data_IF_616534426595
#
_entry.id   IF_616534426595
#
_cell.length_a   1.000
_cell.length_b   1.000
_cell.length_c   1.000
_cell.angle_alpha   90.00
_cell.angle_beta   90.00
_cell.angle_gamma   90.00
#
_symmetry.space_group_name_H-M   'P 1'
#
loop_
_entity.id
_entity.type
_entity.pdbx_description
1 polymer ?
#
# COMPACT_ATOMS: atom_id res chain seq x y z
N UNK A 1 -17.42 6.18 -36.47
CA UNK A 1 -17.60 7.52 -35.67
C UNK A 1 -17.27 7.58 -34.12
N UNK A 2 -18.67 6.16 -33.31
CA UNK A 2 -18.67 6.12 -31.98
C UNK A 2 -17.59 5.93 -31.27
N UNK A 3 -17.20 4.80 -31.67
CA UNK A 3 -15.44 4.28 -31.50
C UNK A 3 -14.48 4.91 -31.08
N UNK A 4 -14.31 6.26 -32.37
CA UNK A 4 -13.20 7.24 -32.02
C UNK A 4 -13.63 8.21 -31.09
N UNK A 5 -14.24 8.73 -30.73
CA UNK A 5 -15.07 9.93 -29.72
C UNK A 5 -14.37 9.11 -28.28
N UNK A 6 -15.44 7.96 -28.10
CA UNK A 6 -14.61 6.70 -26.97
C UNK A 6 -12.98 6.88 -26.42
N UNK A 7 -12.61 6.56 -27.47
CA UNK A 7 -10.67 6.38 -27.42
C UNK A 7 -10.60 7.86 -27.17
N UNK A 8 -10.87 8.79 -27.45
CA UNK A 8 -10.30 10.27 -27.52
C UNK A 8 -10.46 11.03 -26.30
N UNK A 9 -11.48 10.02 -25.55
CA UNK A 9 -12.24 10.68 -24.18
C UNK A 9 -11.69 10.07 -23.31
N UNK A 10 -10.66 8.54 -23.46
CA UNK A 10 -10.56 8.20 -22.50
C UNK A 10 -8.83 8.39 -22.36
N UNK A 11 -8.40 8.75 -23.73
CA UNK A 11 -7.41 9.48 -23.77
C UNK A 11 -7.23 10.70 -22.96
N UNK A 12 -8.10 11.76 -23.04
CA UNK A 12 -8.24 12.76 -22.22
C UNK A 12 -8.36 12.45 -21.27
N UNK A 13 -8.98 11.57 -20.51
CA UNK A 13 -8.92 11.20 -18.92
C UNK A 13 -7.51 11.01 -18.43
N UNK A 14 -6.95 9.93 -19.35
CA UNK A 14 -5.90 9.84 -18.83
C UNK A 14 -4.75 10.44 -18.60
N UNK A 15 -4.80 11.62 -19.59
CA UNK A 15 -3.37 13.10 -19.45
C UNK A 15 -3.83 13.96 -18.01
N UNK A 16 -5.46 14.15 -17.57
CA UNK A 16 -5.61 14.60 -17.30
C UNK A 16 -5.03 14.01 -15.54
N UNK A 17 -5.43 12.46 -15.69
CA UNK A 17 -4.76 12.21 -14.14
C UNK A 17 -3.34 12.00 -13.89
N UNK A 18 -2.62 12.21 -15.42
CA UNK A 18 -1.44 11.64 -14.92
C UNK A 18 -0.54 13.17 -14.83
N UNK A 19 -1.86 14.26 -14.93
CA UNK A 19 -1.42 16.04 -14.03
C UNK A 19 -1.08 16.16 -13.20
N UNK A 20 -2.03 15.08 -12.18
CA UNK A 20 -2.27 15.32 -10.76
C UNK A 20 -0.50 15.34 -10.34
N UNK A 21 0.47 13.96 -10.50
CA UNK A 21 1.58 14.28 -9.47
C UNK A 21 2.39 14.74 -10.21
N UNK A 22 2.20 15.52 -11.69
CA UNK A 22 2.91 16.94 -11.96
C UNK A 22 2.71 18.04 -11.72
N UNK A 23 1.45 18.47 -11.11
CA UNK A 23 0.71 19.39 -10.20
C UNK A 23 1.44 19.51 -9.20
N UNK A 24 1.69 18.27 -8.07
CA UNK A 24 2.05 18.31 -7.22
C UNK A 24 3.54 18.43 -6.64
N UNK A 25 4.52 17.96 -8.07
CA UNK A 25 5.87 18.30 -7.96
C UNK A 25 6.09 19.70 -7.86
N UNK A 26 5.28 20.25 -9.06
CA UNK A 26 5.86 21.91 -9.48
C UNK A 26 4.74 22.62 -8.29
N UNK A 27 4.01 22.20 -7.83
CA UNK A 27 3.40 23.45 -6.31
C UNK A 27 3.92 23.26 -5.35
N UNK A 28 4.79 21.96 -5.13
CA UNK A 28 5.63 21.76 -3.77
C UNK A 28 6.82 22.43 -4.06
N UNK A 29 7.62 22.41 -5.49
CA UNK A 29 8.79 23.37 -5.78
C UNK A 29 8.23 25.40 -5.79
N UNK A 30 7.09 25.21 -5.91
CA UNK A 30 6.41 26.83 -6.10
C UNK A 30 6.24 27.22 -4.09
N UNK A 31 6.14 26.26 -3.65
CA UNK A 31 5.65 26.42 -2.12
C UNK A 31 7.73 26.79 -1.42
N UNK A 32 8.52 25.95 -1.56
CA UNK A 32 9.63 25.69 -1.48
C UNK A 32 10.57 26.99 -1.63
N UNK A 33 10.67 27.58 -3.05
CA UNK A 33 11.64 28.59 -3.53
C UNK A 33 10.77 29.78 -3.64
N UNK A 34 9.09 30.18 -3.29
CA UNK A 34 8.21 31.47 -3.85
C UNK A 34 7.79 31.55 -2.56
N UNK A 35 7.09 30.51 -1.55
CA UNK A 35 6.49 30.45 -0.16
C UNK A 35 4.70 30.45 -1.37
N UNK A 36 4.61 30.57 -2.39
CA UNK A 36 3.38 29.76 -3.42
C UNK A 36 2.71 28.47 -3.39
N UNK A 37 1.83 28.26 -2.36
CA UNK A 37 0.88 27.32 -2.23
C UNK A 37 -0.72 27.45 -3.16
N UNK A 38 -0.33 28.14 -3.94
CA UNK A 38 -2.02 28.32 -4.83
C UNK A 38 -1.98 26.72 -5.65
N UNK A 39 -1.16 26.42 -6.36
CA UNK A 39 -1.04 25.49 -7.09
C UNK A 39 -1.31 24.30 -6.38
N UNK A 40 -0.47 23.82 -5.15
CA UNK A 40 -1.51 22.64 -4.17
C UNK A 40 -2.74 23.17 -3.66
N UNK A 41 -3.14 24.04 -3.67
CA UNK A 41 -4.49 24.12 -2.87
C UNK A 41 -5.46 23.69 -4.55
N UNK A 42 -5.10 24.08 -5.34
CA UNK A 42 -5.82 23.81 -6.96
C UNK A 42 -5.70 22.00 -6.95
N UNK A 43 -4.77 21.51 -6.72
CA UNK A 43 -4.85 19.96 -6.80
C UNK A 43 -5.26 19.03 -5.44
N UNK A 44 -5.27 19.20 -4.19
CA UNK A 44 -6.42 19.28 -3.72
C UNK A 44 -8.08 18.98 -4.21
N UNK A 45 -8.26 20.10 -4.81
CA UNK A 45 -9.74 20.49 -5.43
C UNK A 45 -9.40 19.24 -6.97
N UNK A 46 -8.62 19.55 -7.88
CA UNK A 46 -8.51 18.32 -8.62
C UNK A 46 -8.97 16.99 -8.12
N UNK A 47 -8.34 16.32 -7.23
CA UNK A 47 -8.01 15.05 -6.20
C UNK A 47 -9.58 14.54 -5.93
N UNK A 48 -10.17 15.49 -5.38
CA UNK A 48 -11.51 15.78 -4.71
C UNK A 48 -12.71 15.66 -5.76
N UNK A 49 -12.21 15.83 -7.27
CA UNK A 49 -13.05 15.42 -8.47
C UNK A 49 -12.73 14.02 -8.86
N UNK A 50 -11.91 13.29 -8.80
CA UNK A 50 -11.28 12.05 -8.99
C UNK A 50 -12.33 10.80 -8.49
N UNK A 51 -12.56 11.34 -7.35
CA UNK A 51 -13.78 10.29 -7.32
C UNK A 51 -15.36 10.15 -7.72
N UNK A 52 -16.12 11.61 -7.80
CA UNK A 52 -16.96 11.85 -8.60
C UNK A 52 -16.62 11.58 -10.10
N UNK A 53 -15.90 11.48 -10.57
CA UNK A 53 -15.87 10.94 -11.97
C UNK A 53 -16.10 9.81 -12.17
N UNK A 54 -15.53 8.48 -11.09
CA UNK A 54 -15.68 7.45 -10.82
C UNK A 54 -17.13 7.65 -10.80
N UNK A 55 -17.93 7.93 -10.04
CA UNK A 55 -19.01 7.62 -9.64
C UNK A 55 -20.54 8.00 -10.81
N UNK A 56 -19.96 8.98 -11.73
CA UNK A 56 -20.90 9.23 -13.03
C UNK A 56 -19.89 8.05 -13.98
N UNK A 57 -19.01 7.29 -13.72
CA UNK A 57 -18.77 6.56 -14.84
C UNK A 57 -18.32 6.95 -15.96
N UNK A 58 -17.45 8.15 -15.93
CA UNK A 58 -16.21 9.27 -16.59
C UNK A 58 -15.07 8.45 -16.76
N UNK A 59 -15.11 7.40 -15.50
CA UNK A 59 -13.53 6.82 -15.29
C UNK A 59 -13.96 5.59 -14.67
N UNK A 60 -13.35 4.30 -15.57
CA UNK A 60 -13.74 3.27 -15.87
C UNK A 60 -13.13 2.05 -16.00
N UNK A 61 -12.89 0.40 -15.91
CA UNK A 61 -11.97 -0.38 -16.34
C UNK A 61 -10.48 0.03 -15.67
N UNK A 62 -9.62 -0.42 -16.84
CA UNK A 62 -8.18 -0.05 -16.56
C UNK A 62 -7.53 1.41 -16.25
N UNK A 63 -8.40 2.40 -15.99
CA UNK A 63 -8.52 3.72 -16.03
C UNK A 63 -8.73 3.81 -14.49
N UNK A 64 -9.63 2.78 -13.71
CA UNK A 64 -9.82 2.76 -12.21
C UNK A 64 -8.11 2.85 -11.69
N UNK A 65 -7.30 1.91 -12.21
CA UNK A 65 -5.84 1.57 -11.63
C UNK A 65 -5.26 2.61 -11.74
N UNK A 66 -4.93 3.12 -12.76
CA UNK A 66 -3.79 4.50 -13.13
C UNK A 66 -4.64 5.70 -11.96
N UNK A 67 -5.97 6.07 -11.89
CA UNK A 67 -6.13 7.26 -11.36
C UNK A 67 -5.93 6.67 -9.63
N UNK A 68 -6.15 5.54 -9.37
CA UNK A 68 -5.94 5.50 -8.11
C UNK A 68 -4.12 5.40 -7.61
N UNK A 69 -3.56 5.16 -8.68
CA UNK A 69 -1.68 5.28 -8.52
C UNK A 69 -1.22 6.35 -8.63
N UNK A 70 -1.89 7.31 -9.65
CA UNK A 70 -1.50 8.68 -9.92
C UNK A 70 -1.77 9.67 -8.93
N UNK A 71 -3.51 9.25 -8.08
CA UNK A 71 -3.89 9.94 -6.99
C UNK A 71 -2.82 9.55 -5.78
N UNK A 72 -2.55 8.25 -5.95
CA UNK A 72 -1.48 7.66 -4.34
C UNK A 72 -0.14 8.95 -4.85
N UNK A 73 0.15 8.76 -5.45
CA UNK A 73 1.59 9.47 -6.28
C UNK A 73 1.49 11.35 -6.00
N UNK A 74 0.74 12.14 -6.06
CA UNK A 74 -0.02 12.79 -6.10
C UNK A 74 -0.10 13.44 -4.66
N UNK A 75 -0.83 12.49 -3.48
CA UNK A 75 -0.93 13.27 -1.74
C UNK A 75 0.75 12.67 -1.46
N UNK A 76 1.06 11.77 -1.30
CA UNK A 76 2.06 11.56 -0.97
C UNK A 76 3.92 12.66 -1.56
N UNK A 77 3.71 12.98 -2.49
CA UNK A 77 4.40 13.97 -3.34
C UNK A 77 3.81 15.62 -2.02
N UNK A 78 2.79 15.66 -2.12
CA UNK A 78 2.11 17.02 -1.73
C UNK A 78 2.95 16.92 -0.78
N UNK A 79 2.70 16.21 0.33
CA UNK A 79 3.70 16.46 1.70
C UNK A 79 5.14 16.12 1.62
N UNK A 80 5.58 15.16 0.98
CA UNK A 80 7.10 15.01 0.75
C UNK A 80 8.38 15.37 0.13
N UNK A 81 7.56 16.23 -0.63
CA UNK A 81 8.47 17.62 -1.40
C UNK A 81 8.27 19.11 -1.09
N UNK A 82 7.36 18.90 0.57
CA UNK A 82 7.21 20.20 0.59
C UNK A 82 8.55 21.34 1.33
N UNK A 83 9.23 20.64 1.25
CA UNK A 83 10.75 21.14 2.12
C UNK A 83 11.63 20.28 1.25
N UNK A 84 13.02 21.62 1.22
CA UNK A 84 14.09 20.16 0.62
C UNK A 84 14.64 19.83 1.66
N UNK A 85 14.52 19.21 2.70
CA UNK A 85 14.80 18.17 4.37
C UNK A 85 13.69 17.22 4.08
N UNK A 86 14.16 16.05 4.91
CA UNK A 86 13.32 15.17 5.37
C UNK A 86 12.40 15.65 6.46
N UNK A 87 10.97 15.39 6.64
CA UNK A 87 10.65 15.96 7.92
C UNK A 87 9.76 15.02 8.33
N UNK A 88 9.53 14.65 10.01
CA UNK A 88 8.88 14.61 10.98
C UNK A 88 9.70 13.63 11.78
N UNK A 89 9.06 12.79 12.55
CA UNK A 89 9.91 12.29 14.39
C UNK A 89 10.84 11.42 13.75
N UNK A 90 10.04 10.20 13.23
CA UNK A 90 10.31 9.22 13.00
C UNK A 90 11.87 8.89 11.75
N UNK A 91 11.24 9.27 11.07
CA UNK A 91 12.28 9.67 9.67
C UNK A 91 13.81 10.17 10.22
N UNK A 92 14.02 10.67 10.65
CA UNK A 92 15.16 11.35 11.36
C UNK A 92 16.21 10.24 11.76
N UNK A 93 15.39 9.32 12.69
CA UNK A 93 16.18 8.27 13.06
C UNK A 93 16.77 6.90 11.81
N UNK A 94 15.66 6.96 10.96
CA UNK A 94 15.82 6.57 10.07
C UNK A 94 16.96 6.81 8.90
N UNK A 95 17.29 7.98 9.05
CA UNK A 95 18.19 8.64 8.10
C UNK A 95 19.55 8.61 8.86
N UNK A 96 19.47 8.81 9.96
CA UNK A 96 20.46 8.53 10.81
C UNK A 96 21.58 7.22 10.76
N UNK A 97 20.62 6.10 10.98
CA UNK A 97 21.11 4.85 11.08
C UNK A 97 21.61 4.51 9.36
N UNK A 98 20.73 5.00 8.17
CA UNK A 98 21.04 5.06 6.65
C UNK A 98 22.11 5.62 6.41
N UNK A 99 22.63 6.59 7.16
CA UNK A 99 23.61 7.67 7.20
C UNK A 99 24.96 7.01 7.53
N UNK A 100 24.85 6.13 8.80
CA UNK A 100 25.88 5.62 9.34
C UNK A 100 26.16 4.54 8.09
N UNK A 101 25.73 3.89 8.11
CA UNK A 101 25.60 2.75 6.85
C UNK A 101 26.68 2.93 5.55
N UNK A 102 25.59 4.30 5.15
CA UNK A 102 26.68 5.01 3.90
C UNK A 102 27.98 6.02 4.03
N UNK A 103 27.83 6.09 5.15
CA UNK A 103 29.17 6.50 5.30
C UNK A 103 30.71 5.55 5.76
N UNK A 104 29.96 4.42 6.16
CA UNK A 104 31.04 3.33 7.04
C UNK A 104 30.82 2.20 5.60
N UNK A 105 30.20 2.36 4.94
CA UNK A 105 29.86 1.29 3.77
C UNK A 105 29.58 0.05 4.89
N UNK A 106 29.20 -0.52 5.55
CA UNK A 106 29.20 -1.18 6.77
C UNK A 106 28.05 -1.61 7.74
N UNK A 107 27.33 -2.16 7.59
CA UNK A 107 26.18 -2.69 8.93
C UNK A 107 26.72 -2.71 10.18
N UNK A 108 26.53 -1.97 11.28
CA UNK A 108 27.33 -2.61 12.32
C UNK A 108 25.83 -2.64 12.97
N UNK A 109 25.78 -4.01 13.16
CA UNK A 109 24.62 -4.56 14.09
C UNK A 109 24.85 -5.05 15.58
N UNK A 110 25.76 -4.51 15.94
CA UNK A 110 25.79 -4.74 17.55
C UNK A 110 25.74 -2.83 18.15
N UNK A 111 25.15 -2.32 17.47
CA UNK A 111 24.08 -0.94 17.66
C UNK A 111 22.87 -1.10 18.38
N UNK A 112 22.71 -1.48 19.41
CA UNK A 112 21.23 -1.81 19.79
C UNK A 112 20.52 -1.04 19.82
N UNK A 113 19.43 -1.11 18.57
CA UNK A 113 18.41 -0.01 18.76
C UNK A 113 17.49 -0.10 17.56
N UNK A 114 15.84 -0.24 17.57
CA UNK A 114 15.02 -0.44 17.01
C UNK A 114 15.27 -0.33 15.50
N UNK A 115 15.51 1.06 14.97
CA UNK A 115 15.42 1.33 13.59
C UNK A 115 16.55 1.20 13.08
N UNK A 116 17.90 0.83 13.90
CA UNK A 116 19.05 0.09 13.00
C UNK A 116 18.80 -1.69 12.59
N UNK A 117 18.35 -1.97 13.39
CA UNK A 117 17.77 -3.72 13.16
C UNK A 117 16.74 -3.53 11.78
N UNK A 118 16.10 -2.81 11.54
CA UNK A 118 15.15 -2.40 10.09
C UNK A 118 16.13 -2.72 9.02
N UNK A 119 16.61 -3.54 8.57
CA UNK A 119 17.36 -3.54 7.25
C UNK A 119 16.73 -2.88 5.52
N UNK A 120 15.14 -2.28 5.83
CA UNK A 120 14.79 -1.69 4.97
C UNK A 120 15.09 -0.54 5.16
N UNK A 121 15.30 0.62 5.98
CA UNK A 121 16.02 1.59 6.02
C UNK A 121 17.22 2.15 6.84
N UNK A 122 18.00 1.48 7.35
CA UNK A 122 19.48 0.83 7.34
C UNK A 122 20.36 0.72 6.38
N UNK A 123 20.21 -0.38 5.43
CA UNK A 123 21.02 -1.20 4.63
C UNK A 123 20.13 -0.34 2.75
N UNK A 124 18.67 -1.13 3.00
CA UNK A 124 17.96 -0.45 1.65
C UNK A 124 18.44 0.90 1.09
N UNK A 125 18.08 1.96 1.76
CA UNK A 125 18.36 3.37 1.52
C UNK A 125 20.03 3.72 0.54
N UNK A 126 21.02 3.28 1.79
CA UNK A 126 22.31 3.30 1.18
C UNK A 126 22.90 2.65 -0.48
N UNK A 127 22.18 1.65 -0.40
CA UNK A 127 22.12 0.74 -1.78
C UNK A 127 21.65 1.32 -3.06
N UNK A 128 20.29 2.54 -2.65
CA UNK A 128 19.41 2.44 -3.64
C UNK A 128 20.29 4.14 -4.16
N UNK A 129 20.91 5.10 -3.24
CA UNK A 129 21.57 5.93 -3.26
C UNK A 129 22.57 5.79 -3.83
N UNK A 130 23.33 4.70 -4.00
CA UNK A 130 24.69 4.30 -4.80
C UNK A 130 24.18 3.97 -6.01
N UNK A 131 23.01 3.14 -6.24
CA UNK A 131 22.86 2.77 -7.50
C UNK A 131 22.33 3.54 -8.33
N UNK A 132 21.22 4.71 -7.60
CA UNK A 132 20.98 5.50 -8.52
C UNK A 132 21.59 6.93 -8.17
N UNK A 133 22.85 7.33 -7.81
CA UNK A 133 23.66 8.35 -7.53
C UNK A 133 22.51 9.35 -7.24
N UNK A 134 21.62 9.51 -6.32
CA UNK A 134 20.41 10.50 -5.28
C UNK A 134 21.56 10.37 -3.67
N UNK A 135 21.16 11.20 -3.11
CA UNK A 135 21.34 11.76 -1.66
C UNK A 135 20.16 10.76 -0.97
N UNK A 136 20.41 10.24 0.19
CA UNK A 136 19.73 9.36 0.80
C UNK A 136 18.44 10.28 1.39
N UNK A 137 18.20 11.42 1.07
CA UNK A 137 17.36 12.85 1.35
C UNK A 137 16.14 11.98 0.51
N UNK A 138 16.65 12.20 -0.90
CA UNK A 138 15.71 11.91 -1.99
C UNK A 138 15.40 10.58 -2.09
N UNK A 139 15.88 9.92 -1.98
CA UNK A 139 15.78 8.22 -1.52
C UNK A 139 14.32 8.27 -0.23
N UNK A 140 14.68 8.85 0.38
CA UNK A 140 13.29 8.91 1.40
C UNK A 140 11.97 9.57 1.10
N UNK A 141 12.33 10.58 -0.17
CA UNK A 141 11.40 11.37 -0.25
C UNK A 141 10.77 11.28 -1.48
N UNK A 142 11.61 10.60 -2.56
CA UNK A 142 10.83 10.03 -4.34
C UNK A 142 10.74 8.60 -3.93
N UNK A 143 11.64 8.11 -3.46
CA UNK A 143 11.54 5.97 -3.79
C UNK A 143 10.76 5.30 -2.98
N UNK A 144 10.73 5.85 -1.54
CA UNK A 144 10.14 4.98 -0.67
C UNK A 144 8.42 5.13 -0.61
N UNK A 145 8.07 7.09 -0.95
CA UNK A 145 6.96 7.17 -1.08
C UNK A 145 6.13 6.34 -2.85
N UNK A 146 7.00 6.67 -3.32
CA UNK A 146 6.54 5.84 -4.83
C UNK A 146 6.43 4.13 -4.73
N UNK A 147 7.51 3.65 -3.88
CA UNK A 147 6.75 2.53 -3.66
C UNK A 147 5.90 2.46 -2.89
N UNK A 148 5.40 3.43 -1.51
CA UNK A 148 4.49 3.13 -1.15
C UNK A 148 3.13 3.68 -1.86
N UNK A 149 3.51 4.18 -3.09
CA UNK A 149 1.89 3.95 -3.81
C UNK A 149 1.03 2.88 -4.12
N UNK A 150 1.80 2.12 -4.27
CA UNK A 150 1.22 0.70 -4.67
C UNK A 150 0.41 -0.01 -3.85
N UNK A 151 0.87 0.46 -2.60
CA UNK A 151 -0.40 -0.16 -1.37
C UNK A 151 -2.14 0.24 -2.09
N UNK A 152 -2.03 1.00 -2.34
CA UNK A 152 -3.56 1.33 -2.72
C UNK A 152 -3.94 0.97 -3.44
N UNK A 153 -3.17 0.35 -4.52
CA UNK A 153 -3.26 -0.18 -5.98
C UNK A 153 -3.72 -1.60 -5.36
N UNK A 154 -2.24 -2.25 -4.66
CA UNK A 154 -2.42 -3.45 -4.53
C UNK A 154 -3.82 -3.96 -3.32
N UNK A 155 -4.63 -3.08 -2.82
CA UNK A 155 -5.23 -2.76 -2.33
C UNK A 155 -6.63 -3.22 -2.80
N UNK A 156 -6.94 -2.23 -4.07
CA UNK A 156 -8.14 -2.23 -5.20
C UNK A 156 -7.68 -3.59 -5.71
N UNK A 157 -6.97 -4.01 -6.23
CA UNK A 157 -6.62 -5.51 -6.68
C UNK A 157 -7.01 -6.31 -6.04
N UNK A 158 -7.33 -6.50 -4.56
CA UNK A 158 -7.67 -7.45 -3.25
C UNK A 158 -9.46 -7.11 -2.90
N UNK A 159 -9.46 -5.94 -3.17
CA UNK A 159 -10.98 -5.75 -2.82
C UNK A 159 -11.76 -6.16 -4.30
N UNK A 160 -11.24 -5.65 -5.54
CA UNK A 160 -12.19 -5.99 -6.61
C UNK A 160 -12.63 -7.77 -6.87
N UNK A 161 -11.97 -8.03 -6.62
CA UNK A 161 -11.80 -10.21 -6.43
C UNK A 161 -13.16 -10.46 -5.47
N UNK A 162 -13.96 -9.40 -4.59
CA UNK A 162 -14.77 -10.20 -3.40
C UNK A 162 -15.87 -9.18 -4.05
N UNK A 163 -15.64 -7.51 -4.50
CA UNK A 163 -16.86 -6.71 -4.55
C UNK A 163 -17.10 -6.13 -5.86
N UNK A 164 -17.57 -5.56 -6.31
CA UNK A 164 -17.79 -4.39 -7.65
C UNK A 164 -16.38 -3.28 -7.37
N UNK A 165 -16.21 -3.43 -8.81
CA UNK A 165 -14.95 -2.34 -8.96
C UNK A 165 -15.37 -1.07 -8.55
N UNK A 166 -16.10 -0.56 -8.65
CA UNK A 166 -16.60 1.13 -8.35
C UNK A 166 -16.47 0.97 -6.80
N UNK A 167 -17.17 -0.08 -5.98
CA UNK A 167 -17.02 0.30 -4.47
C UNK A 167 -15.67 -0.22 -3.98
N UNK A 168 -14.94 -1.57 -4.72
CA UNK A 168 -13.58 -1.52 -4.30
C UNK A 168 -12.78 -0.38 -4.25
N UNK A 169 -13.17 0.66 -5.60
CA UNK A 169 -12.26 1.93 -6.04
C UNK A 169 -12.76 2.86 -4.92
N UNK A 170 -13.95 3.14 -4.66
CA UNK A 170 -14.25 4.27 -3.19
C UNK A 170 -13.87 3.66 -1.65
N UNK A 171 -13.75 2.64 -1.62
CA UNK A 171 -13.03 2.18 -0.15
C UNK A 171 -11.60 2.57 -0.42
N UNK A 172 -10.73 1.91 -1.45
CA UNK A 172 -9.60 2.52 -1.56
C UNK A 172 -8.97 4.01 -1.39
N UNK A 173 -10.11 4.65 -2.35
CA UNK A 173 -9.93 6.33 -2.45
C UNK A 173 -10.37 6.63 -0.84
N UNK A 174 -11.08 6.06 -0.11
CA UNK A 174 -11.15 6.51 0.89
C UNK A 174 -10.08 6.45 2.02
N UNK A 175 -9.30 5.36 1.58
CA UNK A 175 -8.25 4.31 2.06
C UNK A 175 -7.18 5.96 2.09
N UNK A 176 -6.68 6.21 1.04
CA UNK A 176 -6.11 7.11 0.61
C UNK A 176 -6.08 8.82 1.48
N UNK A 177 -7.69 9.06 1.04
CA UNK A 177 -8.14 10.80 1.76
C UNK A 177 -7.64 10.57 3.47
N UNK A 178 -7.80 9.80 4.02
CA UNK A 178 -7.42 9.64 5.07
C UNK A 178 -6.10 10.21 5.83
N UNK A 179 -5.91 11.43 6.62
CA UNK A 179 -4.71 12.23 6.75
C UNK A 179 -3.50 11.72 6.80
N UNK A 180 -3.42 10.49 7.62
CA UNK A 180 -2.35 9.47 7.70
C UNK A 180 -1.85 8.66 6.63
N UNK A 181 -2.39 8.52 5.56
CA UNK A 181 -1.92 8.02 4.15
C UNK A 181 -0.66 8.72 3.78
N UNK A 182 -1.03 10.07 3.97
CA UNK A 182 -0.54 11.00 2.66
C UNK A 182 0.22 12.27 3.80
N UNK A 183 0.07 12.22 5.31
CA UNK A 183 0.86 13.05 6.00
C UNK A 183 2.18 12.15 6.62
N UNK A 184 1.26 11.41 8.03
CA UNK A 184 1.87 10.70 8.65
C UNK A 184 2.89 9.72 7.97
N UNK A 185 2.87 8.87 7.08
CA UNK A 185 3.29 7.65 6.52
C UNK A 185 4.79 8.67 5.77
N UNK A 186 4.67 9.74 4.90
CA UNK A 186 6.23 10.22 4.93
C UNK A 186 6.80 10.38 5.54
N UNK A 187 6.80 9.87 7.23
CA UNK A 187 7.50 10.56 8.61
C UNK A 187 8.20 9.07 8.70
N UNK A 188 7.49 8.22 8.21
CA UNK A 188 7.78 6.74 8.79
C UNK A 188 7.88 5.55 7.58
N UNK A 189 8.79 5.73 6.95
CA UNK A 189 9.38 4.95 5.77
C UNK A 189 9.99 3.90 6.01
N UNK A 190 10.26 3.11 7.24
CA UNK A 190 10.10 1.57 7.29
C UNK A 190 9.03 0.91 7.26
N UNK A 191 7.62 1.89 8.10
CA UNK A 191 6.00 1.35 7.75
C UNK A 191 6.06 1.84 6.46
N UNK A 192 5.99 2.44 5.58
CA UNK A 192 5.73 2.29 4.39
C UNK A 192 5.94 1.27 2.94
N UNK A 193 7.61 0.13 3.68
CA UNK A 193 7.95 -0.60 2.99
C UNK A 193 7.00 -1.81 3.56
N UNK A 194 6.79 -1.91 4.89
CA UNK A 194 6.46 -2.89 5.54
C UNK A 194 5.20 -3.22 5.30
N UNK A 195 4.22 -2.03 5.02
CA UNK A 195 2.99 -2.12 4.31
C UNK A 195 2.43 -2.64 2.91
N UNK A 196 3.75 -2.52 2.05
CA UNK A 196 3.93 -3.27 0.31
C UNK A 196 4.23 -4.63 0.91
N UNK A 197 4.78 -5.04 1.50
CA UNK A 197 4.84 -6.59 1.72
C UNK A 197 3.08 -6.90 2.72
N UNK A 198 2.95 -6.12 3.78
CA UNK A 198 1.74 -6.81 4.20
C UNK A 198 0.32 -7.30 3.23
N UNK A 199 0.25 -6.17 2.73
CA UNK A 199 -1.04 -5.88 1.52
C UNK A 199 -0.33 -6.80 0.39
N UNK A 200 0.88 -7.37 0.21
CA UNK A 200 1.08 -8.84 -0.70
C UNK A 200 0.47 -9.81 -0.18
N UNK A 201 0.85 -9.91 0.85
CA UNK A 201 0.54 -11.57 1.80
C UNK A 201 -1.29 -11.18 1.78
N UNK A 202 -1.52 -10.09 1.78
CA UNK A 202 -3.27 -10.20 2.11
C UNK A 202 -3.66 -10.51 0.40
N UNK A 203 -3.05 -9.99 -0.51
CA UNK A 203 -3.21 -9.99 -1.63
C UNK A 203 -2.99 -11.95 -2.09
N UNK A 204 -2.39 -12.20 -2.05
CA UNK A 204 -1.78 -13.53 -1.58
C UNK A 204 -2.83 -14.44 -1.19
N UNK A 205 -3.45 -14.50 0.15
CA UNK A 205 -4.71 -14.79 0.34
C UNK A 205 -5.79 -14.85 0.18
N UNK A 206 -6.07 -13.44 -0.58
CA UNK A 206 -6.80 -13.42 -1.26
C UNK A 206 -7.33 -14.41 -3.10
N UNK A 207 -5.90 -14.16 -3.33
CA UNK A 207 -6.13 -14.68 -4.73
C UNK A 207 -6.18 -16.16 -4.50
N UNK A 208 -6.99 -16.39 -5.78
CA UNK A 208 -7.33 -18.15 -5.84
C UNK A 208 -6.74 -18.61 -7.28
N UNK A 209 -6.20 -17.88 -8.14
CA UNK A 209 -5.35 -18.05 -9.65
C UNK A 209 -3.60 -18.64 -9.38
N UNK A 210 -3.35 -18.70 -8.53
CA UNK A 210 -2.05 -18.39 -8.30
C UNK A 210 -1.50 -20.01 -7.43
N UNK A 211 -0.63 -20.68 -8.23
CA UNK A 211 -0.46 -22.19 -7.87
C UNK A 211 0.57 -22.33 -6.58
N UNK A 212 0.04 -23.06 -6.01
CA UNK A 212 0.21 -23.22 -3.88
C UNK A 212 1.23 -22.94 -3.91
N UNK A 213 2.36 -23.67 -4.59
CA UNK A 213 3.76 -23.77 -4.68
C UNK A 213 4.08 -22.09 -4.75
N UNK A 214 4.09 -22.01 -5.79
CA UNK A 214 4.51 -20.01 -5.87
C UNK A 214 3.61 -19.10 -5.13
N UNK A 215 2.70 -19.31 -4.71
CA UNK A 215 1.69 -18.67 -3.74
C UNK A 215 2.28 -18.32 -2.06
N UNK A 216 2.99 -20.32 -1.85
CA UNK A 216 3.71 -19.91 -0.58
C UNK A 216 4.87 -19.44 -0.25
N UNK A 217 5.60 -19.79 -1.58
CA UNK A 217 6.97 -18.88 -1.73
C UNK A 217 6.87 -17.66 -1.62
N UNK A 218 6.03 -16.56 -2.32
CA UNK A 218 5.70 -15.42 -1.82
C UNK A 218 5.58 -15.24 -0.22
N UNK A 219 4.47 -15.64 -0.29
CA UNK A 219 4.15 -15.38 1.10
C UNK A 219 5.02 -15.54 2.28
N UNK A 220 6.09 -17.21 2.12
CA UNK A 220 7.76 -16.55 2.59
C UNK A 220 8.38 -15.14 2.48
N UNK A 221 8.41 -15.62 1.07
CA UNK A 221 9.37 -13.81 0.63
C UNK A 221 8.71 -12.43 1.49
N UNK A 222 7.39 -12.38 1.31
CA UNK A 222 7.13 -11.02 1.64
C UNK A 222 7.19 -11.39 3.43
N UNK A 223 6.81 -12.04 4.09
CA UNK A 223 6.80 -12.38 5.05
C UNK A 223 7.90 -12.47 5.84
N UNK A 224 9.16 -13.09 5.11
CA UNK A 224 10.91 -12.31 5.56
C UNK A 224 10.79 -10.69 5.40
N UNK A 225 10.48 -10.44 4.44
CA UNK A 225 10.88 -9.20 3.77
C UNK A 225 9.70 -7.48 4.91
N UNK A 226 8.63 -8.64 5.45
CA UNK A 226 7.77 -7.43 6.44
C UNK A 226 8.35 -7.71 7.72
N UNK A 227 9.09 -8.63 8.20
CA UNK A 227 9.97 -8.62 8.92
C UNK A 227 11.28 -7.97 9.14
N UNK A 228 11.94 -7.78 8.23
CA UNK A 228 12.88 -7.25 7.74
C UNK A 228 12.81 -5.59 7.61
N UNK A 229 11.44 -4.92 7.54
CA UNK A 229 11.06 -4.02 7.17
C UNK A 229 10.35 -3.53 8.52
N UNK A 230 9.90 -4.20 8.89
CA UNK A 230 8.88 -3.34 10.65
C UNK A 230 8.70 -4.28 11.84
N UNK A 231 8.97 -4.60 13.21
CA UNK A 231 8.65 -5.70 13.82
C UNK A 231 7.37 -5.22 14.49
N UNK A 232 6.90 -3.64 14.87
CA UNK A 232 5.14 -4.18 14.78
C UNK A 232 4.46 -4.65 14.70
N UNK A 233 4.34 -3.63 12.87
CA UNK A 233 3.80 -4.79 11.61
C UNK A 233 3.89 -6.12 11.73
N UNK A 234 4.82 -6.82 11.91
CA UNK A 234 5.15 -7.89 11.72
C UNK A 234 4.53 -8.71 13.06
N UNK A 235 4.37 -8.00 14.63
CA UNK A 235 3.92 -8.87 15.35
C UNK A 235 2.38 -8.75 15.38
N UNK A 236 1.77 -7.77 14.67
CA UNK A 236 0.17 -7.44 13.77
C UNK A 236 0.29 -8.69 13.03
N UNK A 237 0.87 -8.87 12.50
CA UNK A 237 0.53 -9.78 11.39
C UNK A 237 0.64 -11.38 12.16
N UNK A 238 1.81 -11.20 12.62
CA UNK A 238 1.52 -12.81 13.49
C UNK A 238 0.65 -13.04 14.75
N UNK A 239 -0.28 -11.55 15.13
CA UNK A 239 -1.23 -12.17 16.07
C UNK A 239 -2.63 -12.24 15.09
N UNK A 240 -2.97 -11.45 14.13
CA UNK A 240 -3.73 -11.74 13.31
C UNK A 240 -4.06 -12.84 12.62
N UNK A 241 -2.80 -14.00 12.01
CA UNK A 241 -2.79 -14.98 12.09
C UNK A 241 -2.95 -16.17 13.01
N UNK A 242 -2.35 -16.07 14.11
CA UNK A 242 -3.06 -16.57 15.16
C UNK A 242 -4.34 -16.79 15.30
N UNK A 243 -5.06 -15.93 15.06
CA UNK A 243 -6.49 -15.01 15.70
C UNK A 243 -7.12 -16.05 14.25
N UNK A 244 -7.04 -15.66 12.92
CA UNK A 244 -7.45 -16.10 12.13
C UNK A 244 -7.34 -18.05 11.93
N UNK A 245 -6.59 -18.35 12.47
CA UNK A 245 -6.04 -19.92 12.47
C UNK A 245 -7.12 -20.10 13.52
N UNK A 246 -7.12 -20.01 14.73
CA UNK A 246 -7.53 -20.24 15.82
C UNK A 246 -9.45 -20.27 15.96
N UNK A 247 -9.64 -19.01 15.27
CA UNK A 247 -11.19 -19.29 14.60
C UNK A 247 -11.95 -19.79 13.51
N UNK A 248 -10.88 -19.93 12.80
CA UNK A 248 -11.09 -21.04 11.41
C UNK A 248 -11.19 -22.53 12.10
N UNK A 249 -10.39 -22.60 13.31
CA UNK A 249 -10.41 -24.54 13.59
C UNK A 249 -12.01 -24.56 14.71
N UNK A 250 -12.20 -23.51 15.41
CA UNK A 250 -13.39 -23.54 15.77
C UNK A 250 -14.76 -23.43 14.98
N UNK A 251 -14.44 -22.89 13.70
CA UNK A 251 -15.52 -22.71 12.76
C UNK A 251 -15.84 -24.19 11.66
N UNK A 252 -14.62 -24.42 11.54
CA UNK A 252 -14.33 -26.00 11.32
C UNK A 252 -15.28 -27.18 12.13
N UNK A 253 -14.98 -26.98 13.45
CA UNK A 253 -15.07 -27.96 14.38
C UNK A 253 -17.01 -27.78 14.22
N UNK A 254 -16.80 -26.62 14.77
CA UNK A 254 -18.70 -26.42 15.04
C UNK A 254 -19.50 -26.93 13.63
N UNK A 255 -18.84 -26.52 12.13
CA UNK A 255 -19.11 -27.22 11.13
C UNK A 255 -19.51 -28.46 10.73
N UNK A 256 -18.58 -28.87 11.42
CA UNK A 256 -18.41 -30.88 11.42
C UNK A 256 -19.40 -31.39 12.64
N UNK A 257 -19.30 -30.96 13.85
CA UNK A 257 -20.07 -31.47 14.71
C UNK A 257 -21.61 -31.30 14.42
N UNK A 258 -21.99 -29.82 13.35
CA UNK A 258 -23.29 -29.72 13.11
C UNK A 258 -23.60 -30.75 12.15
N UNK A 259 -22.49 -31.43 10.84
CA UNK A 259 -23.12 -32.21 10.19
C UNK A 259 -23.17 -34.06 10.62
N UNK A 260 -22.36 -34.07 12.05
CA UNK A 260 -22.61 -34.94 12.55
C UNK A 260 -23.79 -35.17 13.12
N UNK A 261 -24.53 -34.33 13.95
CA UNK A 261 -26.04 -34.41 14.32
C UNK A 261 -27.09 -34.20 13.36
N UNK A 262 -26.93 -33.81 12.06
CA UNK A 262 -27.73 -33.84 11.20
C UNK A 262 -28.08 -35.26 10.77
N UNK A 263 -26.62 -35.81 10.58
CA UNK A 263 -26.86 -37.30 10.34
C UNK A 263 -26.83 -38.46 11.11
N UNK A 264 -26.82 -38.43 12.90
CA UNK A 264 -27.82 -39.05 13.34
C UNK A 264 -29.02 -38.91 13.39
N UNK A 265 -29.87 -37.61 13.25
CA UNK A 265 -30.96 -37.51 13.56
C UNK A 265 -31.92 -38.50 12.32
N UNK A 266 -30.90 -37.94 10.94
CA UNK A 266 -31.47 -39.07 9.53
C UNK A 266 -31.38 -40.61 9.86
N UNK A 267 -30.75 -40.70 10.85
CA UNK A 267 -30.37 -42.25 10.84
C UNK A 267 -31.48 -42.74 12.02
N UNK A 268 -32.05 -42.57 12.99
CA UNK A 268 -32.78 -42.72 13.93
C UNK A 268 -34.17 -42.20 13.18
N UNK A 269 -34.25 -41.86 12.23
CA UNK A 269 -36.03 -41.72 11.79
C UNK A 269 -36.08 -43.07 10.80
N UNK A 270 -34.73 -43.35 10.02
CA UNK A 270 -34.71 -44.53 8.98
C UNK A 270 -34.83 -45.91 9.95
N UNK A 271 -34.82 -46.01 11.34
CA UNK A 271 -34.94 -47.00 12.03
C UNK A 271 -36.55 -46.82 12.19
N UNK A 272 -37.14 -45.86 12.86
CA UNK A 272 -38.82 -46.02 13.50
C UNK A 272 -39.88 -45.95 12.11
N UNK A 273 -39.15 -46.38 10.73
CA UNK A 273 -40.33 -46.72 9.72
C UNK A 273 -40.02 -47.87 9.58
N UNK A 274 -39.53 -49.07 10.21
CA UNK A 274 -40.14 -50.55 10.01
C UNK A 274 -40.43 -50.80 10.95
#
# INVERSE_FOLDING_TARGET
MHTSRLANSSVLLSLFLILLPILSTIGTQMVNFYGNNVVLLMLILLLALVPILVAFDKISGKTLQLAILVTAIALLFHTSLISMHVWGADIHHEYYFSSLVQNSSFWDSSIADEYNAMLSVSILPPIISAVCGISLTWVFKIVYPLIFSFVPLVLYQTFRRQISDKIAFSAVYFFMSVFTFFTEMNSIARQQLAEVFFVLIVLMAINKSIDYRKKTALVVIFGVSLALSHYALTYIFIWSLIIALTLSFFLRKKAFNRFLEEKSFIKEKSHDSV
#
